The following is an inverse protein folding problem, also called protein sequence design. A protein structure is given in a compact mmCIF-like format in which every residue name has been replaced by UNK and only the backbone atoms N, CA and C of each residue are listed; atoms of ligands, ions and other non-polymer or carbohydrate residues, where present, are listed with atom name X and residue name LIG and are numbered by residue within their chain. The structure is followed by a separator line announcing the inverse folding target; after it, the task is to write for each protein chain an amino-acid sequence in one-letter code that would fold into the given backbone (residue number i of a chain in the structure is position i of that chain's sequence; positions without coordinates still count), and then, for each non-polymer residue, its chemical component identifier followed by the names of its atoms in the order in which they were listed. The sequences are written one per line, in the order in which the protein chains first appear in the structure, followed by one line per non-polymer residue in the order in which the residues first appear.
data_IF_255175328576
#
_entry.id   IF_255175328576
#
_cell.length_a   1.000
_cell.length_b   1.000
_cell.length_c   1.000
_cell.angle_alpha   90.00
_cell.angle_beta   90.00
_cell.angle_gamma   90.00
#
_symmetry.space_group_name_H-M   'P 1'
#
loop_
_entity.id
_entity.type
_entity.pdbx_description
1 polymer ?
#
# COMPACT_ATOMS: atom_id res chain seq x y z
N UNK A 1 17.20 3.54 1.85
CA UNK A 1 16.86 3.55 0.44
C UNK A 1 16.78 4.34 -0.28
N UNK A 2 17.62 3.87 -1.59
CA UNK A 2 17.80 4.35 -3.49
C UNK A 2 16.12 4.79 -3.54
N UNK A 3 16.20 5.82 -3.87
CA UNK A 3 14.15 5.89 -4.45
C UNK A 3 14.72 4.86 -5.55
N UNK A 4 13.36 4.37 -6.07
CA UNK A 4 12.92 3.75 -6.91
C UNK A 4 12.85 4.15 -8.10
N UNK A 5 13.47 3.49 -9.02
CA UNK A 5 13.43 3.80 -10.44
C UNK A 5 11.63 3.79 -11.14
N UNK A 6 11.62 4.34 -12.45
CA UNK A 6 10.50 4.09 -12.76
C UNK A 6 10.43 2.97 -13.39
N UNK A 7 11.08 1.55 -13.69
CA UNK A 7 11.20 0.57 -13.88
C UNK A 7 10.66 -0.14 -12.21
N UNK A 8 11.03 0.06 -11.32
CA UNK A 8 10.84 -0.54 -10.12
C UNK A 8 9.34 0.04 -9.61
N UNK A 9 9.07 1.28 -10.17
CA UNK A 9 7.68 1.60 -9.77
C UNK A 9 6.24 0.63 -11.32
N UNK A 10 6.75 0.63 -12.02
CA UNK A 10 6.01 0.31 -13.18
C UNK A 10 6.08 -1.74 -12.91
N UNK A 11 7.09 -2.14 -12.46
CA UNK A 11 6.79 -3.42 -11.81
C UNK A 11 5.60 -3.24 -10.69
N UNK A 12 6.31 -2.98 -9.74
CA UNK A 12 5.15 -3.12 -8.50
C UNK A 12 3.70 -2.27 -8.53
N UNK A 13 3.31 -1.67 -9.40
CA UNK A 13 2.08 -1.03 -10.16
C UNK A 13 1.72 -2.45 -10.78
N UNK A 14 2.00 -3.00 -11.80
CA UNK A 14 1.36 -4.77 -12.64
C UNK A 14 1.15 -5.30 -11.27
N UNK A 15 2.70 -5.78 -10.10
CA UNK A 15 2.03 -6.37 -9.45
C UNK A 15 0.52 -6.01 -8.16
N UNK A 16 0.69 -5.31 -8.25
CA UNK A 16 -0.38 -4.52 -7.21
C UNK A 16 -2.14 -4.66 -7.84
N UNK A 17 -2.14 -4.61 -9.65
CA UNK A 17 -2.84 -5.15 -10.16
C UNK A 17 -3.25 -7.16 -10.38
N UNK A 18 -2.24 -7.28 -10.43
CA UNK A 18 -2.39 -8.66 -10.05
C UNK A 18 -2.58 -9.12 -8.93
N UNK A 19 -1.91 -8.83 -7.52
CA UNK A 19 -2.16 -9.38 -6.47
C UNK A 19 -3.02 -8.64 -5.20
N UNK A 20 -3.02 -7.23 -5.72
CA UNK A 20 -3.51 -5.95 -4.83
C UNK A 20 -5.12 -6.36 -4.33
N UNK A 21 -5.70 -7.18 -4.75
CA UNK A 21 -7.34 -7.14 -4.81
C UNK A 21 -7.02 -8.69 -3.21
N UNK A 22 -6.17 -9.91 -3.39
CA UNK A 22 -5.73 -10.32 -2.45
C UNK A 22 -5.43 -9.71 -1.03
N UNK A 23 -4.61 -9.13 -1.68
CA UNK A 23 -3.86 -7.93 -0.21
C UNK A 23 -5.13 -6.84 0.35
N UNK A 24 -5.90 -6.33 -0.14
CA UNK A 24 -7.45 -5.77 0.32
C UNK A 24 -8.30 -6.99 0.85
N UNK A 25 -8.41 -8.14 0.23
CA UNK A 25 -9.20 -8.93 0.09
C UNK A 25 -9.18 -9.88 1.57
N UNK A 26 -8.11 -9.88 2.53
CA UNK A 26 -7.99 -9.98 3.91
C UNK A 26 -8.57 -9.04 5.36
N UNK A 27 -8.79 -7.98 4.64
CA UNK A 27 -9.33 -7.19 5.63
C UNK A 27 -10.56 -7.27 6.01
N UNK A 28 -10.81 -7.32 7.11
CA UNK A 28 -12.23 -7.42 7.76
C UNK A 28 -13.72 -6.69 7.42
N UNK A 29 -13.06 -5.42 6.51
CA UNK A 29 -13.82 -3.97 6.59
C UNK A 29 -14.22 -4.22 4.71
N UNK A 30 -15.20 -5.26 4.39
CA UNK A 30 -15.71 -5.08 3.07
C UNK A 30 -15.91 -3.70 2.29
N UNK A 31 -16.27 -3.12 2.76
CA UNK A 31 -17.07 -1.83 2.48
C UNK A 31 -16.31 -0.98 1.74
N UNK A 32 -14.71 -0.51 1.84
CA UNK A 32 -13.59 -0.02 1.68
C UNK A 32 -12.78 -0.66 0.40
N UNK A 33 -12.83 -1.59 0.13
CA UNK A 33 -12.04 -2.21 -0.41
C UNK A 33 -11.53 -1.64 -1.49
N UNK A 34 -12.49 -1.49 -2.48
CA UNK A 34 -12.42 -1.17 -3.95
C UNK A 34 -11.55 0.50 -3.55
N UNK A 35 -12.50 1.09 -2.70
CA UNK A 35 -11.25 2.76 -2.52
C UNK A 35 -10.06 2.43 -2.49
N UNK A 36 -9.72 1.29 -1.12
CA UNK A 36 -8.08 1.27 -0.47
C UNK A 36 -7.33 0.62 -2.00
N UNK A 37 -8.06 -0.42 -2.39
CA UNK A 37 -7.27 -0.62 -3.54
C UNK A 37 -6.97 0.25 -4.88
N UNK A 38 -7.71 1.37 -5.22
CA UNK A 38 -7.85 2.29 -6.30
C UNK A 38 -6.85 3.46 -5.72
N UNK A 39 -6.74 3.74 -4.20
CA UNK A 39 -6.08 4.38 -3.68
C UNK A 39 -4.33 3.98 -3.74
N UNK A 40 -3.92 2.81 -3.33
CA UNK A 40 -3.00 2.33 -3.34
C UNK A 40 -2.07 2.44 -4.73
N UNK A 41 -3.18 2.22 -5.98
CA UNK A 41 -3.17 2.25 -7.28
C UNK A 41 -2.61 3.82 -7.83
N UNK A 42 -2.92 4.63 -7.26
CA UNK A 42 -2.97 5.97 -7.56
C UNK A 42 -1.64 6.39 -7.11
N UNK A 43 -1.41 5.85 -4.99
CA UNK A 43 -0.30 6.37 -4.78
C UNK A 43 1.09 5.89 -5.62
N UNK A 44 1.02 4.70 -5.82
CA UNK A 44 2.12 3.82 -6.80
C UNK A 44 2.41 4.91 -8.06
N UNK A 45 1.65 5.63 -8.83
CA UNK A 45 1.88 6.47 -9.80
C UNK A 45 2.39 8.23 -9.74
N UNK A 46 1.50 8.43 -8.18
CA UNK A 46 1.65 10.15 -8.16
C UNK A 46 2.37 10.33 -7.06
N UNK A 47 2.54 9.70 -5.84
CA UNK A 47 2.68 10.10 -4.40
C UNK A 47 4.02 10.38 -3.94
N UNK A 48 5.28 10.24 -5.15
CA UNK A 48 6.64 10.49 -4.72
C UNK A 48 7.62 11.55 -3.71
N UNK A 49 5.85 12.71 -3.60
CA UNK A 49 6.68 13.71 -2.61
C UNK A 49 5.50 13.64 -1.30
N UNK A 50 4.79 12.94 -1.25
CA UNK A 50 4.40 12.37 -0.14
C UNK A 50 5.40 11.82 1.19
N UNK A 51 5.11 12.84 2.18
CA UNK A 51 6.02 12.57 3.44
C UNK A 51 6.09 10.88 4.36
N UNK A 52 5.10 10.18 3.23
CA UNK A 52 4.87 8.60 3.75
C UNK A 52 5.79 8.11 2.77
N UNK A 53 5.71 8.39 1.73
CA UNK A 53 5.90 7.89 0.63
C UNK A 53 7.04 6.63 0.76
N UNK A 54 8.04 6.95 1.26
CA UNK A 54 9.42 5.38 1.54
C UNK A 54 8.09 4.60 2.46
N UNK A 55 7.81 4.56 3.07
CA UNK A 55 6.96 4.12 4.43
C UNK A 55 5.91 3.04 3.83
N UNK A 56 5.05 3.84 2.98
CA UNK A 56 3.99 3.00 2.27
C UNK A 56 4.32 2.42 1.34
N UNK A 57 5.85 2.82 0.29
CA UNK A 57 6.00 1.81 -0.77
C UNK A 57 6.15 0.28 -0.18
N UNK A 58 7.05 0.56 0.98
CA UNK A 58 8.00 -0.57 2.05
C UNK A 58 6.76 -1.48 2.53
N UNK A 59 5.12 -0.88 2.85
CA UNK A 59 4.37 -1.75 3.27
C UNK A 59 3.62 -2.30 2.15
N UNK A 60 3.53 -2.04 0.52
CA UNK A 60 2.47 -1.63 -0.56
C UNK A 60 3.94 -3.58 -1.40
N UNK A 61 5.62 -3.25 -0.95
CA UNK A 61 6.30 -4.32 -1.79
C UNK A 61 5.87 -5.68 -0.78
N UNK A 62 6.18 -4.86 0.66
CA UNK A 62 5.88 -6.54 1.85
C UNK A 62 4.51 -7.34 1.70
N UNK A 63 3.63 -6.61 1.23
CA UNK A 63 1.99 -6.81 1.37
C UNK A 63 1.96 -8.06 0.14
N UNK A 64 2.75 -7.87 -0.99
CA UNK A 64 2.64 -8.24 -2.00
C UNK A 64 3.72 -9.81 -2.00
N UNK A 65 4.19 -10.26 -0.66
CA UNK A 65 5.39 -11.32 -1.09
C UNK A 65 4.90 -12.32 -0.34
N UNK A 66 3.82 -13.11 -1.48
CA UNK A 66 3.30 -14.62 -1.77
C UNK A 66 3.79 -15.39 -1.45
N UNK A 67 5.52 -15.68 -1.32
CA UNK A 67 6.49 -16.31 -0.92
C UNK A 67 6.22 -16.71 0.71
N UNK A 68 6.05 -16.23 1.16
CA UNK A 68 5.70 -16.40 2.77
C UNK A 68 4.30 -16.52 3.04
N UNK A 69 4.10 -17.28 3.63
CA UNK A 69 2.26 -17.74 4.73
C UNK A 69 1.74 -16.34 4.36
N UNK A 70 0.74 -15.75 4.39
CA UNK A 70 -0.19 -14.66 3.52
C UNK A 70 -0.36 -14.61 5.74
N UNK A 71 -0.35 -14.77 6.36
CA UNK A 71 -0.35 -14.46 8.19
C UNK A 71 1.18 -13.93 8.44
N UNK A 72 2.05 -14.12 7.64
CA UNK A 72 3.43 -13.95 8.29
C UNK A 72 3.05 -12.37 7.90
N UNK A 73 2.95 -11.89 7.18
CA UNK A 73 2.71 -10.37 6.50
C UNK A 73 1.33 -9.71 7.24
N UNK A 74 0.40 -10.19 7.69
CA UNK A 74 -0.63 -9.44 8.62
C UNK A 74 -0.40 -8.20 8.95
N UNK A 75 0.50 -7.85 10.02
CA UNK A 75 0.29 -6.46 10.22
C UNK A 75 0.93 -5.45 9.34
N UNK A 76 1.59 -5.84 8.10
CA UNK A 76 2.26 -5.55 7.01
C UNK A 76 0.91 -4.46 6.42
N UNK A 77 -0.09 -5.73 5.92
CA UNK A 77 -1.51 -5.39 5.68
C UNK A 77 -2.38 -3.99 5.93
N UNK A 78 -2.29 -4.78 7.77
CA UNK A 78 -2.75 -4.12 8.73
C UNK A 78 -2.38 -2.52 8.34
N UNK A 79 -1.15 -2.06 8.64
CA UNK A 79 -1.07 -0.78 8.47
C UNK A 79 -1.13 -0.08 7.53
N UNK A 80 -1.08 -0.51 6.27
CA UNK A 80 -1.55 -0.46 4.94
C UNK A 80 -2.70 -0.17 4.65
N UNK A 81 -3.96 -0.50 5.24
CA UNK A 81 -5.26 -0.60 5.40
C UNK A 81 -5.44 0.64 5.99
N UNK A 82 -4.46 0.85 7.47
CA UNK A 82 -5.01 1.67 8.18
C UNK A 82 -4.45 2.87 7.29
N UNK A 83 -3.01 2.97 6.80
CA UNK A 83 -2.58 4.06 6.15
C UNK A 83 -3.63 4.82 5.35
N UNK A 84 -3.86 3.72 4.14
CA UNK A 84 -4.53 4.16 3.45
C UNK A 84 -5.96 4.97 3.56
N UNK A 85 -6.90 4.44 4.95
CA UNK A 85 -8.32 4.78 5.29
C UNK A 85 -8.08 6.27 5.89
N UNK A 86 -6.76 6.39 6.63
CA UNK A 86 -6.31 8.01 7.16
C UNK A 86 -6.12 8.37 5.97
N UNK A 87 -5.12 8.64 4.87
CA UNK A 87 -5.31 9.25 3.84
C UNK A 87 -6.45 10.01 2.58
N UNK A 88 -7.14 9.18 2.72
CA UNK A 88 -8.93 8.29 2.13
C UNK A 88 -9.65 9.44 2.86
N UNK A 89 -9.81 9.78 4.41
CA UNK A 89 -10.40 10.34 4.99
C UNK A 89 -9.73 11.76 4.91
N UNK A 90 -8.53 12.24 5.33
CA UNK A 90 -7.70 13.20 4.79
C UNK A 90 -6.59 13.67 4.20
N UNK A 91 -6.42 13.54 3.09
CA UNK A 91 -5.16 13.55 2.01
C UNK A 91 -4.33 14.40 2.41
N UNK A 92 -4.47 15.06 3.65
CA UNK A 92 -2.97 16.12 4.28
C UNK A 92 -2.27 14.95 5.83
N UNK A 93 -2.85 14.45 6.04
CA UNK A 93 -2.84 13.34 7.12
C UNK A 93 -1.33 13.18 6.77
N UNK A 94 -0.75 13.20 7.92
CA UNK A 94 1.03 12.46 7.76
C UNK A 94 1.07 11.61 9.26
N UNK A 95 1.86 10.49 9.22
CA UNK A 95 2.35 9.68 10.06
C UNK A 95 2.77 10.14 10.92
N UNK A 96 2.34 10.65 12.37
CA UNK A 96 3.46 11.05 13.60
C UNK A 96 4.58 9.96 14.20
N UNK A 97 5.41 10.03 13.95
CA UNK A 97 6.61 9.65 14.62
C UNK A 97 6.49 9.83 15.79
N UNK A 98 6.17 9.10 16.85
CA UNK A 98 6.73 9.46 18.15
C UNK A 98 7.56 8.65 18.27
#
# INVERSE_FOLDING_TARGET
MTNPTAQDIAALRSEWITGGRLVVGDDSSPSDHESVYRWVLNFIDRSADDPDYSTVLGLIYHSLNFDIPFSATQSVRDDLMHIARRKLDDPHWCRQTI
#
